data_IF_062527214430
#
_entry.id   IF_062527214430
#
_cell.length_a   1.000
_cell.length_b   1.000
_cell.length_c   1.000
_cell.angle_alpha   90.00
_cell.angle_beta   90.00
_cell.angle_gamma   90.00
#
_symmetry.space_group_name_H-M   'P 1'
#
loop_
_entity.id
_entity.type
_entity.pdbx_description
1 polymer ?
#
# COMPACT_ATOMS: atom_id res chain seq x y z
N UNK A 1 16.58 -4.00 3.17
CA UNK A 1 15.78 -3.25 3.67
C UNK A 1 14.42 -3.35 3.58
N UNK A 2 13.75 -4.15 3.91
CA UNK A 2 12.66 -4.43 3.76
C UNK A 2 10.96 -3.77 3.77
N UNK A 3 11.70 -2.54 5.09
CA UNK A 3 10.55 -1.65 5.57
C UNK A 3 9.86 -0.80 4.34
N UNK A 4 10.98 -0.32 4.04
CA UNK A 4 11.07 0.71 2.80
C UNK A 4 10.06 0.17 1.38
N UNK A 5 9.90 -0.94 1.39
CA UNK A 5 9.19 -0.92 0.24
C UNK A 5 7.29 -1.34 0.66
N UNK A 6 7.37 -2.31 2.15
CA UNK A 6 5.95 -1.92 2.51
C UNK A 6 5.42 -0.73 2.59
N UNK A 7 6.39 0.34 2.81
CA UNK A 7 5.65 1.93 3.38
C UNK A 7 5.47 2.45 2.09
N UNK A 8 6.23 1.96 0.88
CA UNK A 8 5.81 2.57 0.02
C UNK A 8 5.00 1.96 -1.07
N UNK A 9 4.25 0.63 -1.12
CA UNK A 9 3.19 -0.14 -1.28
C UNK A 9 1.97 0.50 -0.56
N UNK A 10 2.03 0.34 0.26
CA UNK A 10 0.75 1.00 1.15
C UNK A 10 0.35 2.73 1.44
N UNK A 11 1.62 3.45 1.33
CA UNK A 11 1.40 4.81 0.73
C UNK A 11 0.85 5.00 -0.32
N UNK A 12 1.34 4.07 -1.88
CA UNK A 12 0.72 4.20 -3.05
C UNK A 12 -0.84 3.91 -2.98
N UNK A 13 -1.26 2.73 -2.20
CA UNK A 13 -2.35 2.49 -1.98
C UNK A 13 -3.24 3.49 -1.47
N UNK A 14 -3.04 3.99 -0.51
CA UNK A 14 -3.98 4.75 0.19
C UNK A 14 -3.94 6.17 -0.66
N UNK A 15 -2.79 6.50 -0.92
CA UNK A 15 -2.49 7.42 -1.97
C UNK A 15 -3.67 7.59 -3.22
N UNK A 16 -3.51 6.31 -3.76
CA UNK A 16 -4.60 6.07 -5.07
C UNK A 16 -6.21 5.92 -4.43
N UNK A 17 -6.75 5.32 -3.51
CA UNK A 17 -7.84 5.37 -3.39
C UNK A 17 -8.11 7.04 -2.57
N UNK A 18 -7.57 7.56 -1.67
CA UNK A 18 -7.60 9.12 -1.21
C UNK A 18 -7.88 9.85 -3.01
N UNK A 19 -7.44 9.09 -3.83
CA UNK A 19 -7.86 10.03 -5.39
C UNK A 19 -9.12 9.60 -6.21
N UNK A 20 -9.70 8.61 -5.09
CA UNK A 20 -11.01 7.86 -5.86
C UNK A 20 -10.70 7.14 -6.67
N UNK A 21 -9.93 6.42 -6.84
CA UNK A 21 -9.40 5.60 -7.70
C UNK A 21 -10.27 4.13 -6.92
N UNK A 22 -10.86 3.01 -8.12
CA UNK A 22 -11.44 1.62 -6.97
C UNK A 22 -10.13 1.42 -7.08
N UNK A 23 -10.23 -0.09 -5.58
CA UNK A 23 -9.57 -0.40 -4.49
C UNK A 23 -9.02 -1.73 -5.37
N UNK A 24 -9.24 -1.87 -6.64
CA UNK A 24 -8.66 -3.05 -7.51
C UNK A 24 -7.28 -2.45 -8.01
N UNK A 25 -8.05 -0.69 -9.14
CA UNK A 25 -6.48 -0.13 -9.39
C UNK A 25 -5.65 0.53 -9.41
N UNK A 26 -6.22 0.86 -7.51
CA UNK A 26 -4.96 0.79 -6.33
C UNK A 26 -4.21 -0.07 -6.11
N UNK A 27 -4.64 -0.68 -5.85
CA UNK A 27 -3.90 -2.49 -5.08
C UNK A 27 -2.98 -3.18 -6.79
N UNK A 28 -3.37 -2.77 -7.94
CA UNK A 28 -2.43 -2.91 -8.60
C UNK A 28 -1.28 -2.04 -9.28
N UNK A 29 -1.36 -1.03 -8.96
CA UNK A 29 -0.68 -0.24 -8.85
C UNK A 29 0.70 -0.75 -7.63
N UNK A 30 0.44 -0.67 -6.62
CA UNK A 30 0.72 -0.88 -5.29
C UNK A 30 1.95 -2.36 -5.69
N UNK A 31 1.26 -3.54 -6.34
CA UNK A 31 1.61 -4.54 -6.42
C UNK A 31 2.90 -4.13 -7.56
N UNK A 32 2.77 -3.28 -8.67
CA UNK A 32 3.98 -3.09 -9.65
C UNK A 32 5.23 -2.02 -8.97
N UNK A 33 4.71 -1.37 -7.90
CA UNK A 33 5.49 -0.66 -6.68
C UNK A 33 6.46 -1.98 -6.41
N UNK A 34 5.99 -3.13 -5.78
CA UNK A 34 6.77 -4.24 -5.29
C UNK A 34 7.31 -4.58 -6.53
N UNK A 35 7.07 -4.39 -7.27
CA UNK A 35 7.90 -5.67 -8.49
C UNK A 35 8.84 -4.78 -8.99
N UNK A 36 9.07 -3.41 -8.73
CA UNK A 36 10.28 -2.55 -9.38
C UNK A 36 11.52 -2.77 -8.52
N UNK A 37 10.74 -3.11 -7.10
CA UNK A 37 12.07 -3.59 -5.74
C UNK A 37 12.50 -4.66 -5.88
N UNK A 38 11.50 -5.38 -6.42
CA UNK A 38 12.10 -6.93 -6.40
C UNK A 38 11.70 -7.55 -7.85
N UNK A 39 12.58 -7.18 -8.94
CA UNK A 39 12.17 -7.69 -10.37
C UNK A 39 12.02 -9.42 -11.34
N UNK A 40 12.48 -10.24 -9.86
CA UNK A 40 12.57 -11.57 -9.47
C UNK A 40 11.51 -12.56 -8.72
N UNK A 41 10.54 -11.57 -8.20
CA UNK A 41 9.42 -12.11 -7.72
C UNK A 41 8.26 -12.54 -7.85
N UNK A 42 7.22 -13.35 -8.27
CA UNK A 42 6.93 -13.93 -8.84
C UNK A 42 4.94 -13.01 -8.62
N UNK A 43 4.63 -12.38 -9.73
CA UNK A 43 3.27 -11.44 -9.42
C UNK A 43 2.59 -12.33 -8.37
N UNK A 44 2.13 -13.16 -8.44
CA UNK A 44 1.32 -14.35 -7.58
C UNK A 44 2.03 -13.83 -5.94
N UNK A 45 3.12 -14.04 -5.81
CA UNK A 45 3.70 -13.44 -4.60
C UNK A 45 3.76 -12.26 -4.04
N UNK A 46 4.13 -11.39 -4.97
CA UNK A 46 3.76 -9.69 -5.05
C UNK A 46 2.43 -9.12 -4.36
N UNK A 47 1.39 -9.95 -5.21
CA UNK A 47 -0.27 -9.82 -5.33
C UNK A 47 -0.43 -10.53 -3.74
N UNK A 48 -0.17 -11.34 -2.73
CA UNK A 48 -0.04 -11.95 -1.68
C UNK A 48 0.40 -10.89 -0.79
N UNK A 49 1.69 -11.03 -1.06
CA UNK A 49 1.68 -9.90 0.59
C UNK A 49 1.95 -8.71 0.06
N UNK A 50 1.31 -7.84 -0.79
CA UNK A 50 0.55 -6.87 -0.73
C UNK A 50 -0.39 -6.73 -0.13
N UNK A 51 -1.46 -7.72 -0.57
CA UNK A 51 -3.00 -8.07 0.11
C UNK A 51 -2.40 -7.83 1.69
N UNK A 52 -1.63 -8.66 2.22
CA UNK A 52 -1.67 -9.32 3.46
C UNK A 52 -0.70 -7.70 4.04
N UNK A 53 -0.26 -6.68 3.44
CA UNK A 53 0.20 -5.66 3.83
C UNK A 53 -0.71 -4.24 3.94
N UNK A 54 -1.89 -4.63 2.90
CA UNK A 54 -3.14 -3.39 3.14
C UNK A 54 -4.05 -4.01 4.39
N UNK A 55 -4.19 -5.80 4.10
CA UNK A 55 -4.91 -5.88 5.54
C UNK A 55 -4.47 -5.60 6.92
N UNK A 56 -3.35 -5.53 7.24
CA UNK A 56 -2.57 -5.36 8.82
C UNK A 56 -2.70 -3.76 8.28
N UNK A 57 -2.27 -2.86 7.10
CA UNK A 57 -3.23 -1.31 7.59
C UNK A 57 -4.24 -1.28 7.92
N UNK A 58 -5.30 -2.04 7.02
CA UNK A 58 -7.28 -1.75 7.60
C UNK A 58 -7.12 -2.09 8.84
N UNK A 59 -6.43 -3.31 9.37
CA UNK A 59 -6.60 -4.07 10.43
C UNK A 59 -5.92 -2.84 12.08
N UNK A 60 -4.68 -1.78 11.54
CA UNK A 60 -4.25 -1.15 12.27
C UNK A 60 -5.18 0.39 12.16
N UNK A 61 -5.77 0.53 11.07
CA UNK A 61 -6.21 1.72 11.40
C UNK A 61 -7.71 1.52 11.54
N UNK A 62 -8.59 0.31 11.82
CA UNK A 62 -10.01 0.20 12.28
C UNK A 62 -9.38 0.19 13.87
N UNK A 63 -8.25 -0.54 14.59
CA UNK A 63 -8.05 -0.14 15.91
C UNK A 63 -7.35 0.88 16.55
N UNK A 64 -7.12 1.99 15.54
CA UNK A 64 -7.07 3.10 16.20
C UNK A 64 -8.32 3.87 15.68
N UNK A 65 -8.78 4.99 16.87
CA UNK A 65 -10.27 4.99 17.14
C UNK A 65 -10.21 6.56 15.85
N UNK A 66 -11.06 5.98 15.22
CA UNK A 66 -11.94 7.18 14.50
C UNK A 66 -11.48 8.35 14.40
N UNK A 67 -10.50 9.44 13.41
CA UNK A 67 -10.11 10.79 14.24
C UNK A 67 -8.38 10.99 13.38
N UNK A 68 -8.07 10.09 12.89
CA UNK A 68 -6.60 10.70 12.01
C UNK A 68 -6.86 11.12 10.52
N UNK A 69 -7.66 11.09 9.83
CA UNK A 69 -7.37 11.94 8.66
C UNK A 69 -5.75 12.25 8.26
N UNK A 70 -4.80 11.55 7.63
CA UNK A 70 -3.97 11.78 7.72
C UNK A 70 -3.52 13.24 7.01
N UNK A 71 -2.72 14.05 7.47
CA UNK A 71 -2.34 15.12 6.94
C UNK A 71 -1.22 14.53 5.48
N UNK A 72 -1.61 14.40 4.52
CA UNK A 72 -1.13 14.65 3.28
C UNK A 72 0.26 15.16 3.41
N UNK A 73 1.54 14.28 3.70
CA UNK A 73 3.08 14.83 4.02
C UNK A 73 3.01 15.32 2.59
N UNK A 74 3.68 16.68 2.39
CA UNK A 74 4.24 16.67 0.88
C UNK A 74 5.59 15.96 1.16
N UNK A 75 5.67 15.72 -0.69
CA UNK A 75 7.40 15.49 -0.10
C UNK A 75 8.34 16.34 -0.51
N UNK A 76 9.48 16.04 -0.17
CA UNK A 76 10.54 17.76 0.09
C UNK A 76 11.68 17.00 0.26
#
# INVERSE_FOLDING_TARGET
MAGECRSAAIRAYRELRSRGLGDVAAFDASVRVYQHYHPGSATDRARDRVAHWIEEDMEDAVAAPDGAAAPAIPAG
#
